data_IF_604583461334
#
_entry.id   IF_604583461334
#
_cell.length_a   1.000
_cell.length_b   1.000
_cell.length_c   1.000
_cell.angle_alpha   90.00
_cell.angle_beta   90.00
_cell.angle_gamma   90.00
#
_symmetry.space_group_name_H-M   'P 1'
#
loop_
_entity.id
_entity.type
_entity.pdbx_description
1 polymer ?
#
# COMPACT_ATOMS: atom_id res chain seq x y z
N UNK A 1 13.58 -4.35 9.03
CA UNK A 1 14.45 -5.45 8.95
C UNK A 1 14.13 -7.06 8.86
N UNK A 2 13.62 -7.71 9.99
CA UNK A 2 13.41 -9.17 9.48
C UNK A 2 12.06 -9.60 9.29
N UNK A 3 11.36 -8.84 8.95
CA UNK A 3 9.82 -9.48 8.08
C UNK A 3 10.56 -9.35 6.69
N UNK A 4 10.94 -8.23 5.95
CA UNK A 4 11.21 -8.20 4.77
C UNK A 4 12.55 -8.40 3.97
N UNK A 5 13.53 -8.58 5.01
CA UNK A 5 14.77 -8.25 4.60
C UNK A 5 15.66 -7.16 4.11
N UNK A 6 15.33 -6.06 4.26
CA UNK A 6 15.40 -4.52 3.98
C UNK A 6 15.75 -4.00 5.19
N UNK A 7 16.90 -3.55 5.19
CA UNK A 7 17.58 -2.50 5.69
C UNK A 7 17.16 -1.21 5.70
N UNK A 8 16.75 -0.14 6.56
CA UNK A 8 15.88 0.79 6.66
C UNK A 8 16.51 1.79 7.84
N UNK A 9 16.94 2.99 7.57
CA UNK A 9 16.88 3.85 8.51
C UNK A 9 15.71 4.34 9.36
N UNK A 10 15.95 4.66 10.68
CA UNK A 10 14.79 4.61 12.32
C UNK A 10 14.86 5.82 11.94
N UNK A 11 15.59 6.98 10.75
CA UNK A 11 14.96 8.23 11.04
C UNK A 11 14.26 8.62 9.59
N UNK A 12 13.99 7.60 8.56
CA UNK A 12 13.16 7.38 7.57
C UNK A 12 11.66 6.57 8.00
N UNK A 13 11.47 6.68 9.20
CA UNK A 13 10.08 6.08 9.53
C UNK A 13 9.21 6.95 9.82
N UNK A 14 8.11 7.73 9.62
CA UNK A 14 7.57 8.66 10.69
C UNK A 14 6.08 7.99 10.74
N UNK A 15 5.71 8.15 12.02
CA UNK A 15 4.61 7.11 12.26
C UNK A 15 3.32 8.42 12.21
N UNK A 16 2.10 7.99 11.93
CA UNK A 16 1.14 8.40 11.71
C UNK A 16 -0.28 8.48 12.23
N UNK A 17 -1.06 9.27 11.91
CA UNK A 17 -2.48 8.24 12.89
C UNK A 17 -3.53 7.64 11.74
N UNK A 18 -2.44 6.57 11.40
CA UNK A 18 -3.44 5.53 10.18
C UNK A 18 -2.40 5.67 8.95
N UNK A 19 -3.02 5.38 8.22
CA UNK A 19 -2.35 4.68 6.76
C UNK A 19 -3.37 6.32 6.09
N UNK A 20 -4.08 6.69 6.72
CA UNK A 20 -4.41 7.81 5.98
C UNK A 20 -3.91 9.00 5.78
N UNK A 21 -3.39 9.22 6.75
CA UNK A 21 -2.34 10.16 6.99
C UNK A 21 -1.28 9.90 6.36
N UNK A 22 -0.83 8.94 6.39
CA UNK A 22 0.47 8.72 5.70
C UNK A 22 0.44 9.34 3.95
N UNK A 23 -1.29 9.19 3.46
CA UNK A 23 -1.23 8.99 2.55
C UNK A 23 -1.45 10.40 1.91
N UNK A 24 -2.51 11.31 2.92
CA UNK A 24 -2.18 12.70 2.81
C UNK A 24 -1.07 13.41 3.24
N UNK A 25 -0.10 13.26 4.18
CA UNK A 25 1.19 13.39 4.21
C UNK A 25 1.61 13.45 2.41
N UNK A 26 2.24 11.64 2.17
CA UNK A 26 2.54 11.45 1.28
C UNK A 26 2.90 12.42 -0.35
N UNK A 27 1.01 12.39 -0.54
CA UNK A 27 0.10 12.90 -1.66
C UNK A 27 1.10 14.82 -1.51
N UNK A 28 1.03 15.56 -0.44
CA UNK A 28 0.93 16.86 -0.15
C UNK A 28 2.97 16.79 -0.34
N UNK A 29 3.37 15.83 0.24
CA UNK A 29 4.91 16.49 0.10
C UNK A 29 5.48 16.15 -1.55
N UNK A 30 5.25 14.97 -2.09
CA UNK A 30 5.27 14.49 -3.26
C UNK A 30 5.45 15.60 -4.80
N UNK A 31 3.33 15.71 -4.49
CA UNK A 31 2.87 16.34 -5.47
C UNK A 31 2.44 17.50 -5.29
N UNK A 32 2.30 18.44 -6.73
CA UNK A 32 1.76 19.84 -6.68
C UNK A 32 0.50 19.58 -7.44
N UNK A 33 0.00 20.25 -7.24
CA UNK A 33 -1.90 20.82 -7.93
C UNK A 33 -1.54 20.77 -9.44
N UNK A 34 -2.25 19.96 -9.90
CA UNK A 34 -1.87 19.49 -11.82
C UNK A 34 -0.63 18.46 -12.14
N UNK A 35 -0.52 17.82 -11.16
CA UNK A 35 0.29 16.80 -11.11
C UNK A 35 -0.64 15.34 -11.82
N UNK A 36 0.38 14.58 -12.31
CA UNK A 36 -0.89 13.37 -12.82
C UNK A 36 -0.56 12.01 -12.26
N UNK A 37 -1.23 11.57 -11.10
CA UNK A 37 -0.91 9.94 -10.80
C UNK A 37 -1.59 8.93 -10.95
N UNK A 38 -0.71 8.07 -11.64
CA UNK A 38 -1.45 6.73 -11.91
C UNK A 38 -1.67 5.80 -10.83
N UNK A 39 -2.88 5.46 -11.03
CA UNK A 39 -3.46 4.12 -9.63
C UNK A 39 -4.26 3.31 -10.92
N UNK A 40 -4.56 2.25 -10.32
CA UNK A 40 -5.29 0.95 -10.68
C UNK A 40 -7.07 0.92 -10.48
N UNK A 41 -7.60 0.46 -11.15
CA UNK A 41 -9.31 0.92 -11.01
C UNK A 41 -9.48 -0.49 -11.80
N UNK A 42 -10.65 -1.70 -10.93
CA UNK A 42 -10.83 -1.17 -9.43
C UNK A 42 -9.74 -1.30 -8.86
N UNK A 43 -9.84 -0.28 -7.59
CA UNK A 43 -9.11 0.50 -6.61
C UNK A 43 -9.28 1.07 -5.33
N UNK A 44 -8.89 1.50 -4.25
CA UNK A 44 -9.29 1.76 -3.14
C UNK A 44 -9.54 3.25 -3.62
N UNK A 45 -10.96 3.56 -3.13
CA UNK A 45 -11.23 4.93 -3.65
C UNK A 45 -10.90 5.72 -3.13
N UNK A 46 -10.32 6.46 -1.76
CA UNK A 46 -9.44 6.76 -1.04
C UNK A 46 -8.44 8.01 -1.41
N UNK A 47 -7.25 6.90 -2.17
CA UNK A 47 -6.31 7.79 -3.53
C UNK A 47 -7.35 8.61 -4.06
N UNK A 48 -7.90 7.95 -5.49
CA UNK A 48 -8.46 9.08 -6.30
C UNK A 48 -9.19 10.45 -5.25
N UNK A 49 -9.87 9.75 -4.33
CA UNK A 49 -10.42 11.47 -3.31
C UNK A 49 -9.29 12.11 -2.69
N UNK A 50 -8.58 11.74 -2.26
CA UNK A 50 -7.80 12.25 -1.62
C UNK A 50 -6.72 13.06 -2.52
N UNK A 51 -5.98 12.51 -3.60
CA UNK A 51 -5.54 13.51 -5.17
C UNK A 51 -6.07 14.62 -5.51
N UNK A 52 -7.74 14.45 -6.02
CA UNK A 52 -8.69 15.27 -6.31
C UNK A 52 -9.08 16.45 -5.36
N UNK A 53 -9.07 16.03 -3.91
CA UNK A 53 -9.28 17.13 -2.88
C UNK A 53 -7.57 18.20 -2.94
N UNK A 54 -6.29 17.95 -3.45
CA UNK A 54 -5.31 18.12 -3.59
C UNK A 54 -5.09 18.78 -5.00
N UNK A 55 -6.06 18.75 -5.73
CA UNK A 55 -6.28 19.62 -7.25
C UNK A 55 -4.67 18.69 -8.12
N UNK A 56 -4.51 17.12 -7.58
CA UNK A 56 -3.81 16.53 -8.45
C UNK A 56 -4.51 15.33 -9.29
N UNK A 57 -4.76 15.47 -10.26
CA UNK A 57 -4.95 15.03 -11.49
C UNK A 57 -4.56 12.73 -11.18
N UNK A 58 -6.50 12.77 -10.90
CA UNK A 58 -6.10 10.32 -10.81
C UNK A 58 -5.93 10.43 -11.89
N UNK A 59 -5.00 9.37 -12.65
CA UNK A 59 -5.03 8.61 -13.98
C UNK A 59 -5.38 7.41 -13.57
N UNK A 60 -6.52 7.38 -13.97
CA UNK A 60 -6.96 5.69 -13.89
C UNK A 60 -6.43 4.47 -14.96
N UNK A 61 -5.22 3.54 -14.18
CA UNK A 61 -5.53 2.02 -15.40
C UNK A 61 -6.34 1.32 -14.91
N UNK A 62 -7.18 0.84 -16.07
CA UNK A 62 -8.04 0.08 -16.22
C UNK A 62 -7.11 -1.38 -16.06
N UNK A 63 -7.17 -2.05 -15.31
CA UNK A 63 -6.42 -3.29 -15.54
C UNK A 63 -7.69 -4.75 -14.86
N UNK A 64 -7.36 -5.20 -15.67
CA UNK A 64 -8.07 -6.69 -16.12
C UNK A 64 -7.96 -8.15 -15.23
N UNK A 65 -8.73 -9.27 -14.93
CA UNK A 65 -8.13 -10.26 -15.01
C UNK A 65 -6.77 -10.86 -15.24
N UNK A 66 -6.73 -10.27 -16.70
CA UNK A 66 -5.25 -10.49 -17.53
C UNK A 66 -3.67 -10.25 -17.10
N UNK A 67 -4.17 -9.26 -16.47
CA UNK A 67 -3.27 -8.53 -14.99
C UNK A 67 -3.18 -8.48 -13.26
N UNK A 68 -4.16 -9.65 -13.64
CA UNK A 68 -4.67 -10.06 -12.28
C UNK A 68 -5.04 -8.03 -10.81
N UNK A 69 -5.84 -7.76 -12.31
CA UNK A 69 -5.78 -6.07 -11.68
C UNK A 69 -4.86 -5.57 -10.69
N UNK A 70 -3.62 -5.54 -11.39
CA UNK A 70 -2.15 -5.29 -10.83
C UNK A 70 -2.01 -4.12 -11.82
N UNK A 71 -0.97 -3.04 -11.76
CA UNK A 71 -0.34 -1.97 -12.79
C UNK A 71 1.08 -3.16 -13.25
N UNK A 72 0.96 -2.99 -14.80
CA UNK A 72 2.27 -3.21 -15.49
C UNK A 72 2.40 -1.99 -15.88
N UNK A 73 4.06 -2.59 -16.64
CA UNK A 73 5.18 -1.55 -17.43
C UNK A 73 3.78 -1.36 -18.42
N UNK A 74 3.71 -2.08 -19.65
CA UNK A 74 2.98 -1.81 -20.81
C UNK A 74 1.53 -1.50 -20.55
N UNK A 75 0.52 -1.33 -19.37
CA UNK A 75 -0.26 -0.34 -18.75
C UNK A 75 -0.20 0.88 -18.43
N UNK A 76 1.32 1.08 -18.23
CA UNK A 76 1.65 2.78 -17.95
C UNK A 76 2.15 3.64 -19.62
N UNK A 77 2.97 2.39 -20.22
CA UNK A 77 3.03 2.66 -21.17
C UNK A 77 1.69 3.63 -22.40
N UNK A 78 0.72 2.53 -22.08
CA UNK A 78 -0.42 2.78 -22.59
C UNK A 78 -1.64 4.62 -22.25
N UNK A 79 -0.67 5.37 -20.99
CA UNK A 79 -1.26 6.19 -20.90
C UNK A 79 -0.55 7.26 -21.83
N UNK A 80 -1.69 8.20 -22.10
CA UNK A 80 -1.39 9.79 -22.75
C UNK A 80 -0.80 10.60 -21.63
N UNK A 81 0.65 11.35 -22.13
CA UNK A 81 0.86 11.87 -21.81
C UNK A 81 1.88 11.59 -20.63
N UNK A 82 2.53 12.39 -19.94
CA UNK A 82 3.05 12.29 -18.82
C UNK A 82 2.59 12.10 -17.45
N UNK A 83 2.72 10.76 -16.73
CA UNK A 83 2.82 10.89 -14.94
C UNK A 83 3.86 11.25 -14.14
N UNK A 84 3.43 11.68 -12.95
CA UNK A 84 4.87 12.16 -11.96
C UNK A 84 4.71 11.18 -11.04
N UNK A 85 3.67 9.96 -10.42
CA UNK A 85 3.55 9.09 -9.58
C UNK A 85 2.67 7.98 -10.15
N UNK A 86 3.07 7.24 -9.30
CA UNK A 86 2.49 6.09 -9.55
C UNK A 86 1.98 5.32 -7.90
N UNK A 87 0.72 5.15 -7.86
CA UNK A 87 -0.24 4.07 -6.78
C UNK A 87 0.02 2.50 -6.69
N UNK A 88 0.82 2.02 -5.95
CA UNK A 88 0.68 0.64 -6.24
C UNK A 88 -0.27 -0.02 -4.73
N UNK A 89 -1.16 -0.94 -4.45
CA UNK A 89 -1.36 -1.79 -3.77
C UNK A 89 -1.14 -3.24 -3.80
N UNK A 90 -0.48 -4.13 -3.06
CA UNK A 90 -0.31 -5.10 -2.86
C UNK A 90 0.05 -5.23 -1.54
N UNK A 91 -0.54 -6.38 -1.16
CA UNK A 91 -2.11 -6.77 -1.65
C UNK A 91 -3.27 -5.59 -1.87
N UNK A 92 -4.09 -6.00 -3.14
CA UNK A 92 -4.78 -4.63 -3.44
C UNK A 92 -5.99 -5.00 -2.89
N UNK A 93 -7.02 -3.77 -2.30
CA UNK A 93 -7.99 -3.80 -2.28
C UNK A 93 -8.93 -2.82 -3.18
N UNK A 94 -9.93 -3.23 -3.67
CA UNK A 94 -10.62 -4.75 -3.57
C UNK A 94 -10.55 -6.13 -4.03
N UNK A 95 -9.32 -6.27 -4.98
CA UNK A 95 -9.06 -7.44 -5.18
C UNK A 95 -8.16 -8.36 -4.68
N UNK A 96 -7.38 -8.27 -3.54
CA UNK A 96 -6.70 -8.89 -2.51
C UNK A 96 -5.83 -9.53 -3.62
N UNK A 97 -5.20 -9.21 -4.57
CA UNK A 97 -4.16 -9.78 -5.86
C UNK A 97 -3.00 -8.89 -5.44
N UNK A 98 -1.57 -9.73 -5.56
CA UNK A 98 -0.40 -9.33 -5.25
C UNK A 98 0.61 -9.29 -6.63
N UNK A 99 1.29 -8.15 -6.24
CA UNK A 99 2.67 -8.46 -6.98
C UNK A 99 3.48 -9.58 -6.92
N UNK A 100 4.06 -9.87 -7.64
CA UNK A 100 5.08 -10.95 -7.40
C UNK A 100 6.79 -9.59 -7.23
N UNK A 101 8.10 -10.55 -6.82
CA UNK A 101 9.16 -10.22 -7.01
C UNK A 101 9.65 -9.69 -8.07
N UNK A 102 9.57 -10.40 -9.16
CA UNK A 102 9.55 -10.00 -10.86
C UNK A 102 8.84 -8.61 -11.20
N UNK A 103 7.65 -8.28 -10.67
CA UNK A 103 6.48 -7.33 -11.45
C UNK A 103 7.10 -5.95 -10.73
N UNK A 104 7.17 -6.26 -9.20
CA UNK A 104 7.23 -5.21 -7.88
C UNK A 104 8.99 -4.60 -8.96
N UNK A 105 9.93 -5.59 -9.53
CA UNK A 105 11.21 -4.93 -9.42
C UNK A 105 11.15 -4.28 -11.35
N UNK A 106 9.73 -5.26 -11.95
CA UNK A 106 9.63 -4.24 -13.40
C UNK A 106 9.23 -2.96 -13.06
N UNK A 107 8.22 -2.79 -12.48
CA UNK A 107 7.39 -1.67 -12.00
C UNK A 107 8.03 -0.70 -11.11
N UNK A 108 9.25 -0.80 -10.02
CA UNK A 108 9.94 -0.15 -10.01
C UNK A 108 11.10 0.84 -10.68
N UNK A 109 11.81 0.03 -11.31
CA UNK A 109 13.02 0.06 -12.76
C UNK A 109 12.00 1.40 -13.66
N UNK A 110 10.80 0.81 -14.20
CA UNK A 110 10.21 1.73 -14.55
C UNK A 110 9.77 2.81 -14.55
N UNK A 111 9.17 3.21 -13.17
CA UNK A 111 9.47 4.55 -12.43
C UNK A 111 10.64 4.91 -12.68
N UNK A 112 11.98 4.04 -11.84
CA UNK A 112 13.23 5.48 -11.74
C UNK A 112 13.48 5.50 -12.86
N UNK A 113 13.50 4.80 -14.39
CA UNK A 113 13.52 5.40 -15.19
C UNK A 113 13.64 6.52 -15.71
N UNK A 114 11.81 6.89 -15.67
CA UNK A 114 10.71 7.80 -16.25
C UNK A 114 11.11 9.35 -14.81
N UNK A 115 11.24 8.96 -13.53
CA UNK A 115 11.60 10.08 -12.49
C UNK A 115 9.63 10.17 -12.20
N UNK A 116 9.18 8.57 -12.11
CA UNK A 116 7.77 8.64 -11.49
C UNK A 116 7.83 8.15 -10.13
N UNK A 117 7.52 9.43 -9.46
CA UNK A 117 6.99 8.56 -7.98
C UNK A 117 6.66 7.37 -7.53
N UNK A 118 6.88 6.03 -7.43
CA UNK A 118 6.14 5.34 -6.75
C UNK A 118 6.17 5.73 -5.53
N UNK A 119 4.07 5.07 -5.07
CA UNK A 119 4.30 5.65 -3.65
C UNK A 119 2.74 3.85 -3.21
N UNK A 120 3.82 3.03 -2.42
CA UNK A 120 3.26 1.66 -2.20
C UNK A 120 2.92 1.07 -0.88
N UNK A 121 1.31 1.16 -1.33
CA UNK A 121 0.54 0.54 0.03
C UNK A 121 0.73 -0.57 -0.15
N UNK A 122 1.18 -0.96 1.15
CA UNK A 122 1.62 -2.30 1.71
C UNK A 122 0.88 -2.57 2.97
N UNK A 123 -0.60 -2.42 3.65
CA UNK A 123 -1.18 -2.03 4.48
C UNK A 123 -1.44 -3.53 4.79
N UNK A 124 -1.85 -3.97 4.24
CA UNK A 124 -2.16 -5.47 3.87
C UNK A 124 -1.38 -6.94 4.40
N UNK A 125 -0.08 -6.09 4.43
CA UNK A 125 1.06 -7.16 4.14
C UNK A 125 1.34 -7.89 5.66
N UNK A 126 0.96 -9.54 5.84
CA UNK A 126 0.92 -10.18 6.85
C UNK A 126 -0.50 -11.27 6.95
N UNK A 127 -1.41 -10.63 5.84
CA UNK A 127 -2.12 -10.86 5.58
C UNK A 127 -2.49 -11.99 3.93
N UNK A 128 -1.59 -12.78 3.96
CA UNK A 128 -0.93 -13.73 2.95
C UNK A 128 -1.23 -15.06 3.23
N UNK A 129 -2.09 -15.42 1.90
CA UNK A 129 -2.48 -16.96 1.55
C UNK A 129 -1.54 -17.29 0.23
N UNK A 130 -0.58 -18.20 0.57
CA UNK A 130 0.52 -18.51 -0.16
C UNK A 130 1.73 -18.25 0.06
N UNK A 131 2.45 -17.27 -0.80
CA UNK A 131 3.06 -16.54 -1.65
C UNK A 131 3.27 -15.18 -0.47
N UNK A 132 4.48 -14.75 -0.14
CA UNK A 132 4.43 -13.61 0.78
C UNK A 132 4.19 -12.23 0.09
N UNK A 133 3.31 -11.76 0.24
CA UNK A 133 3.99 -9.81 -0.38
C UNK A 133 5.13 -9.33 0.07
N UNK A 134 5.60 -9.00 -1.32
CA UNK A 134 6.66 -8.38 -1.59
C UNK A 134 6.37 -6.46 -1.14
N UNK A 135 7.79 -5.90 -0.67
CA UNK A 135 7.86 -4.89 -0.34
C UNK A 135 8.88 -4.20 -1.49
N UNK A 136 8.03 -2.98 -2.12
CA UNK A 136 8.47 -1.82 -2.84
C UNK A 136 10.05 -1.71 -2.65
N UNK A 137 10.28 -1.35 -1.21
CA UNK A 137 11.53 -1.39 -0.82
C UNK A 137 12.70 -2.19 -0.95
N UNK A 138 12.38 -3.54 -1.13
CA UNK A 138 13.22 -4.69 -1.79
C UNK A 138 13.92 -3.96 -2.98
N UNK A 139 13.39 -3.50 -3.90
CA UNK A 139 13.70 -2.93 -5.36
C UNK A 139 13.80 -1.41 -5.54
N UNK A 140 13.32 -0.66 -4.61
CA UNK A 140 13.67 0.93 -4.86
C UNK A 140 13.25 1.38 -2.99
N UNK A 141 14.65 1.72 -3.34
CA UNK A 141 14.98 2.47 -1.31
C UNK A 141 14.28 3.84 -1.36
N UNK A 142 13.64 4.62 -2.43
CA UNK A 142 13.15 5.93 -2.70
C UNK A 142 11.70 5.83 -2.77
N UNK A 143 11.29 4.60 -3.23
CA UNK A 143 9.97 4.19 -3.18
C UNK A 143 9.11 5.22 -1.47
N UNK A 144 7.55 5.91 -1.92
CA UNK A 144 7.36 5.32 -0.44
C UNK A 144 6.48 4.42 0.01
N UNK A 145 6.97 3.72 1.18
CA UNK A 145 5.98 2.85 1.58
C UNK A 145 4.57 3.23 2.53
N UNK A 146 3.27 2.70 2.58
CA UNK A 146 2.96 2.92 3.56
C UNK A 146 2.16 1.72 4.10
N UNK A 147 2.17 1.89 5.47
CA UNK A 147 1.13 0.24 6.27
C UNK A 147 0.51 1.01 7.16
N UNK A 148 0.00 0.14 8.09
CA UNK A 148 -0.68 0.69 9.50
C UNK A 148 -1.18 -0.48 10.38
N UNK A 149 -0.93 -0.74 11.42
CA UNK A 149 -1.50 -1.28 12.19
C UNK A 149 -3.43 -1.79 12.65
N UNK A 150 -3.96 -1.32 11.51
CA UNK A 150 -5.17 -1.48 11.60
C UNK A 150 -5.87 -2.86 10.84
N UNK A 151 -4.82 -3.39 10.00
CA UNK A 151 -5.18 -5.14 9.17
C UNK A 151 -4.84 -6.18 9.96
N UNK A 152 -3.27 -6.69 9.46
CA UNK A 152 -2.15 -7.01 10.82
C UNK A 152 -2.88 -7.37 11.82
N UNK A 153 -2.21 -6.36 12.41
CA UNK A 153 -2.12 -6.16 13.90
C UNK A 153 -3.49 -6.09 14.20
N UNK A 154 -4.65 -6.07 13.65
CA UNK A 154 -6.02 -5.96 13.96
C UNK A 154 -6.52 -4.56 15.07
N UNK A 155 -5.69 -3.85 14.88
CA UNK A 155 -5.76 -2.39 15.82
C UNK A 155 -6.57 -1.52 15.10
N UNK A 156 -7.13 -2.00 14.14
CA UNK A 156 -8.09 -1.12 13.62
C UNK A 156 -8.71 0.99 13.88
N UNK A 157 -9.27 0.76 14.83
CA UNK A 157 -9.59 1.58 16.05
C UNK A 157 -8.54 2.69 16.36
N UNK A 158 -7.61 2.10 16.67
CA UNK A 158 -5.90 2.68 17.72
C UNK A 158 -5.55 3.73 16.86
N UNK A 159 -6.01 4.08 15.20
CA UNK A 159 -5.33 5.00 14.51
C UNK A 159 -4.24 5.09 14.35
N UNK A 160 -3.12 3.94 13.80
CA UNK A 160 -1.91 4.18 14.14
C UNK A 160 -1.36 3.41 12.96
N UNK A 161 -0.47 3.90 12.30
CA UNK A 161 0.45 3.67 11.05
C UNK A 161 1.72 3.86 10.52
N UNK A 162 2.64 3.84 9.50
CA UNK A 162 3.56 4.47 9.88
C UNK A 162 4.12 4.45 7.83
N UNK A 163 5.17 5.40 7.84
CA UNK A 163 5.71 5.46 6.39
C UNK A 163 7.29 5.53 6.95
N UNK A 164 7.61 4.55 5.57
CA UNK A 164 9.15 4.79 5.25
C UNK A 164 9.17 5.89 4.01
N UNK A 165 9.87 7.05 4.27
CA UNK A 165 9.95 8.20 3.78
C UNK A 165 11.29 8.18 2.47
N UNK A 166 11.65 8.68 1.26
CA UNK A 166 12.90 9.00 1.13
C UNK A 166 13.41 10.03 1.26
N UNK A 167 14.50 10.26 1.58
CA UNK A 167 15.68 11.38 2.17
C UNK A 167 14.67 12.70 1.39
N UNK A 168 15.04 12.93 0.36
CA UNK A 168 14.38 14.45 -0.63
C UNK A 168 12.81 15.07 0.30
N UNK A 169 11.93 13.97 0.70
CA UNK A 169 11.18 14.27 0.99
C UNK A 169 10.72 14.25 2.56
N UNK A 170 11.61 13.78 3.56
CA UNK A 170 11.95 13.32 5.14
C UNK A 170 11.55 15.18 5.44
N UNK A 171 12.10 16.27 4.67
CA UNK A 171 12.01 17.28 5.38
C UNK A 171 10.68 18.07 5.31
N UNK A 172 9.90 17.93 4.47
CA UNK A 172 8.35 17.88 4.16
C UNK A 172 7.60 17.27 4.73
N UNK A 173 7.54 16.09 4.62
CA UNK A 173 6.87 15.14 5.59
C UNK A 173 6.81 15.46 6.94
N UNK A 174 8.07 15.82 7.51
CA UNK A 174 8.41 16.34 9.15
C UNK A 174 7.26 17.48 9.31
N UNK A 175 7.96 18.80 9.19
CA UNK A 175 6.88 20.11 8.42
C UNK A 175 5.28 19.81 8.31
N UNK A 176 4.91 19.16 7.45
CA UNK A 176 3.71 18.37 7.30
C UNK A 176 2.61 17.85 8.61
N UNK A 177 3.59 17.09 8.80
CA UNK A 177 2.92 15.81 9.75
C UNK A 177 3.07 16.90 11.89
N UNK A 178 3.96 17.59 11.84
CA UNK A 178 4.08 18.48 12.96
C UNK A 178 3.23 19.26 12.89
N UNK A 179 2.71 20.42 11.59
CA UNK A 179 1.79 21.19 11.75
C UNK A 179 0.39 20.61 11.69
N UNK A 180 0.05 19.16 10.72
CA UNK A 180 -1.14 18.63 10.47
C UNK A 180 -1.76 17.88 12.25
N UNK A 181 -0.91 17.12 12.21
CA UNK A 181 -1.24 15.69 13.57
C UNK A 181 -0.48 16.52 14.50
N UNK A 182 0.89 17.06 14.82
CA UNK A 182 1.48 17.29 16.20
C UNK A 182 2.48 15.65 16.28
N UNK A 183 1.41 15.05 16.92
CA UNK A 183 2.14 13.33 16.61
C UNK A 183 0.92 12.46 16.89
N UNK A 184 1.47 11.08 16.46
CA UNK A 184 -0.19 9.98 16.82
C UNK A 184 -0.28 9.57 17.86
N UNK A 185 -1.70 9.11 18.61
CA UNK A 185 -1.64 9.01 19.82
C UNK A 185 -0.60 8.38 20.57
N UNK A 186 -0.28 8.81 22.01
CA UNK A 186 0.77 8.02 22.56
C UNK A 186 0.49 7.10 23.31
N UNK A 187 -1.00 6.62 23.67
CA UNK A 187 -1.71 5.53 24.21
C UNK A 187 -1.27 4.30 22.83
N UNK A 188 -1.80 4.63 21.56
CA UNK A 188 -1.49 4.05 20.36
C UNK A 188 -0.29 3.41 20.54
N UNK A 189 0.42 4.22 20.09
CA UNK A 189 2.10 3.68 19.87
C UNK A 189 2.73 2.55 21.34
N UNK A 190 2.48 3.14 22.02
CA UNK A 190 2.62 2.33 22.97
C UNK A 190 2.28 0.79 23.16
N UNK A 191 0.99 0.79 22.85
CA UNK A 191 0.26 -0.55 22.70
C UNK A 191 0.66 -1.19 21.35
N UNK A 192 1.10 -0.36 19.87
CA UNK A 192 1.74 -0.95 19.14
C UNK A 192 3.09 -1.43 19.27
N UNK A 193 3.73 -1.21 20.29
CA UNK A 193 5.09 -2.19 21.00
C UNK A 193 4.56 -3.78 21.12
N UNK A 194 3.61 -3.79 21.78
CA UNK A 194 3.46 -4.82 22.28
C UNK A 194 2.31 -6.06 21.24
N UNK A 195 2.18 -5.30 20.40
CA UNK A 195 1.79 -5.70 19.24
C UNK A 195 2.70 -6.68 18.17
N UNK A 196 3.85 -6.37 18.14
CA UNK A 196 4.81 -6.74 17.75
C UNK A 196 5.22 -7.94 18.21
N UNK A 197 5.28 -8.64 19.80
CA UNK A 197 5.50 -9.26 20.21
C UNK A 197 4.14 -10.33 20.48
N UNK A 198 3.06 -9.96 19.61
CA UNK A 198 1.70 -10.66 19.75
C UNK A 198 1.12 -11.44 18.42
N UNK A 199 2.79 -12.33 17.73
CA UNK A 199 2.95 -13.09 16.52
C UNK A 199 1.76 -14.30 16.54
N UNK A 200 1.54 -14.57 17.50
CA UNK A 200 1.23 -15.88 17.78
C UNK A 200 -1.01 -15.64 17.84
N UNK A 201 -0.91 -14.86 18.02
CA UNK A 201 -2.72 -14.07 17.85
C UNK A 201 -2.89 -14.09 16.46
N UNK A 202 -2.24 -13.52 15.98
CA UNK A 202 -2.10 -12.75 14.68
C UNK A 202 -2.11 -13.83 13.82
N UNK A 203 -1.02 -14.69 14.13
CA UNK A 203 -1.52 -15.95 13.49
C UNK A 203 -2.67 -16.85 13.36
N UNK A 204 -3.06 -17.02 14.36
CA UNK A 204 -4.09 -17.45 14.57
C UNK A 204 -5.62 -16.50 13.76
N UNK A 205 -5.44 -15.49 13.51
CA UNK A 205 -6.32 -14.61 12.69
C UNK A 205 -6.35 -14.92 11.09
N UNK A 206 -4.63 -15.18 10.74
CA UNK A 206 -4.73 -15.54 9.37
C UNK A 206 -5.16 -16.84 9.16
N UNK A 207 -5.30 -18.02 9.89
CA UNK A 207 -5.78 -19.14 10.30
C UNK A 207 -7.27 -18.75 9.80
N UNK A 208 -7.77 -18.47 10.17
CA UNK A 208 -9.22 -18.12 10.56
C UNK A 208 -9.56 -17.62 8.83
N UNK A 209 -8.63 -16.70 8.58
CA UNK A 209 -8.89 -15.85 7.29
C UNK A 209 -8.64 -16.83 6.01
N UNK A 210 -7.74 -17.38 6.42
CA UNK A 210 -7.28 -18.83 5.12
C UNK A 210 -8.76 -19.44 5.15
N UNK A 211 -9.00 -20.22 6.23
CA UNK A 211 -9.96 -20.98 6.09
C UNK A 211 -11.63 -20.30 6.03
N UNK A 212 -11.87 -19.12 6.25
CA UNK A 212 -13.22 -18.52 5.14
C UNK A 212 -13.14 -18.19 4.28
N UNK A 213 -11.67 -17.89 3.22
CA UNK A 213 -11.87 -17.67 2.03
C UNK A 213 -11.61 -18.81 0.98
N UNK A 214 -10.92 -20.40 1.92
CA UNK A 214 -11.67 -21.87 1.20
C UNK A 214 -13.02 -21.93 1.16
N UNK A 215 -13.84 -21.60 2.47
CA UNK A 215 -14.78 -21.94 1.75
C UNK A 215 -15.78 -21.11 0.91
N UNK A 216 -15.39 -19.89 0.91
CA UNK A 216 -15.88 -18.74 -0.11
C UNK A 216 -15.80 -19.09 -1.52
N UNK A 217 -14.40 -19.71 -1.46
CA UNK A 217 -13.63 -20.41 -3.34
C UNK A 217 -14.56 -21.49 -3.28
N UNK A 218 -14.80 -22.47 -2.64
CA UNK A 218 -15.72 -23.49 -3.26
C UNK A 218 -17.45 -22.94 -3.27
N UNK A 219 -17.76 -22.34 -2.61
CA UNK A 219 -19.23 -21.98 -2.31
C UNK A 219 -19.53 -20.92 -2.91
N UNK A 220 -19.13 -20.06 -3.68
CA UNK A 220 -19.50 -19.28 -4.44
C UNK A 220 -19.65 -19.85 -5.86
N UNK A 221 -18.98 -20.73 -6.46
CA UNK A 221 -19.20 -21.28 -7.59
C UNK A 221 -20.66 -21.80 -7.60
N UNK A 222 -20.66 -22.51 -6.61
CA UNK A 222 -22.17 -23.08 -6.53
C UNK A 222 -23.36 -22.22 -5.86
N UNK A 223 -22.88 -20.95 -5.83
CA UNK A 223 -24.37 -20.27 -5.69
C UNK A 223 -24.05 -19.12 -6.72
N UNK A 224 -23.87 -19.81 -8.25
CA UNK A 224 -23.39 -19.19 -9.37
C UNK A 224 -22.74 -18.20 -9.78
N UNK A 225 -21.91 -17.85 -9.16
CA UNK A 225 -20.35 -16.66 -8.88
C UNK A 225 -19.67 -17.56 -9.46
N UNK A 226 -18.88 -17.75 -10.80
CA UNK A 226 -18.13 -18.56 -11.15
C UNK A 226 -17.06 -17.49 -11.94
N UNK A 227 -16.99 -16.14 -11.71
CA UNK A 227 -15.82 -15.91 -12.30
C UNK A 227 -14.97 -14.64 -10.96
N UNK A 228 -14.27 -15.71 -10.32
CA UNK A 228 -13.96 -15.53 -9.23
C UNK A 228 -12.28 -15.09 -9.46
N UNK A 229 -11.62 -14.14 -9.25
CA UNK A 229 -10.22 -13.89 -9.13
C UNK A 229 -9.74 -14.04 -7.38
N UNK A 230 -9.40 -15.18 -7.31
CA UNK A 230 -8.70 -15.40 -6.13
C UNK A 230 -7.96 -14.68 -5.28
N UNK A 231 -8.06 -14.39 -4.06
CA UNK A 231 -7.39 -13.28 -3.29
C UNK A 231 -5.65 -13.75 -2.87
N UNK A 232 -4.77 -13.24 -3.38
CA UNK A 232 -3.77 -13.65 -2.58
C UNK A 232 -3.31 -13.38 -1.30
N UNK A 233 -4.04 -12.26 -0.69
CA UNK A 233 -3.95 -11.79 0.32
C UNK A 233 -5.09 -11.12 0.45
N UNK A 234 -5.31 -9.98 1.77
CA UNK A 234 -6.15 -9.15 2.28
C UNK A 234 -7.25 -10.11 2.69
#
# INVERSE_FOLDING_TARGET
>A
ADWYGVEVDPARIAVTTGSSAGFTLAFLAAFEAGDRVAMVSPGYPAYRNILTALGVEPVLLLSGPEHRFQPTPELLEAIDGPIDGLIVASPSNPTGTMLGQSEMAALTRYCQERGIRMISDEIYHGIDYGARAVTALSSDPNAVFINSFSKYFSMTGWRLGWMVVPEDLLRSVECLAQNFFISAPTLSQVAAIAAFDSHKELQANIVRYTRNREVLLQALPAAGLDDLAPADGA
#
